data_IF_526217782505
#
_entry.id   IF_526217782505
#
_cell.length_a   1.000
_cell.length_b   1.000
_cell.length_c   1.000
_cell.angle_alpha   90.00
_cell.angle_beta   90.00
_cell.angle_gamma   90.00
#
_symmetry.space_group_name_H-M   'P 1'
#
loop_
_entity.id
_entity.type
_entity.pdbx_description
1 polymer ?
#
# COMPACT_ATOMS: atom_id res chain seq x y z
N UNK A 1 -6.98 -5.48 1.86
CA UNK A 1 -5.92 -6.27 2.34
C UNK A 1 -5.80 -6.68 3.55
N UNK A 2 -5.11 -8.08 3.40
CA UNK A 2 -5.14 -8.96 5.10
C UNK A 2 -3.48 -9.69 5.31
N UNK A 3 -2.75 -9.29 6.50
CA UNK A 3 -1.68 -9.50 6.30
C UNK A 3 -1.14 -11.29 6.33
N UNK A 4 -0.73 -11.43 5.95
CA UNK A 4 -0.44 -12.54 5.69
C UNK A 4 1.47 -13.53 6.30
N UNK A 5 2.52 -12.45 6.18
CA UNK A 5 3.68 -12.89 6.57
C UNK A 5 4.11 -11.38 7.39
N UNK A 6 4.56 -11.57 8.57
CA UNK A 6 5.34 -10.07 9.24
C UNK A 6 6.61 -10.45 9.46
N UNK A 7 7.76 -9.27 9.56
CA UNK A 7 8.61 -8.86 10.31
C UNK A 7 8.79 -7.97 10.94
N UNK A 8 8.60 -7.46 11.79
CA UNK A 8 8.87 -6.73 12.84
C UNK A 8 10.20 -6.11 13.45
N UNK A 9 10.67 -5.12 13.91
CA UNK A 9 11.24 -4.40 14.80
C UNK A 9 11.05 -3.24 15.67
N UNK A 10 11.20 -3.54 16.73
CA UNK A 10 10.78 -1.85 17.83
C UNK A 10 11.75 -1.93 18.60
N UNK A 11 12.30 -0.84 17.78
CA UNK A 11 13.32 0.06 18.85
C UNK A 11 13.66 0.58 20.46
N UNK A 12 14.14 0.07 20.97
CA UNK A 12 14.29 0.10 22.19
C UNK A 12 14.42 1.76 23.26
N UNK A 13 14.94 2.94 22.57
CA UNK A 13 15.39 4.05 23.10
C UNK A 13 13.78 5.21 23.03
N UNK A 14 12.97 5.10 21.59
CA UNK A 14 12.00 5.51 21.63
C UNK A 14 10.77 4.83 20.75
N UNK A 15 9.13 5.36 21.06
CA UNK A 15 8.17 4.50 19.59
C UNK A 15 8.43 4.91 18.46
N UNK A 16 8.71 3.94 17.89
CA UNK A 16 9.27 3.91 16.43
C UNK A 16 9.63 2.17 16.52
N UNK A 17 8.84 1.94 14.94
CA UNK A 17 9.44 0.54 14.56
C UNK A 17 9.29 0.44 13.52
N UNK A 18 10.03 -0.27 12.79
CA UNK A 18 10.15 -0.99 11.48
C UNK A 18 9.52 -2.32 11.04
N UNK A 19 8.76 -2.68 9.69
CA UNK A 19 7.31 -3.56 9.59
C UNK A 19 7.66 -3.84 8.02
N UNK A 20 8.30 -4.75 7.87
CA UNK A 20 8.14 -5.67 6.59
C UNK A 20 6.44 -6.39 6.77
N UNK A 21 5.79 -5.99 5.88
CA UNK A 21 4.68 -7.01 5.52
C UNK A 21 4.20 -7.33 4.26
N UNK A 22 3.65 -8.58 4.21
CA UNK A 22 3.19 -9.01 3.27
C UNK A 22 1.59 -9.36 3.42
N UNK A 23 0.81 -8.41 2.95
CA UNK A 23 -0.72 -8.74 2.50
C UNK A 23 -1.49 -8.73 1.38
N UNK A 24 -2.42 -9.78 1.53
CA UNK A 24 -3.03 -9.89 0.33
C UNK A 24 -4.85 -9.70 0.01
N UNK A 25 -5.13 -9.28 -0.91
CA UNK A 25 -6.44 -9.04 -1.35
C UNK A 25 -6.98 -8.98 -2.87
N UNK A 26 -8.01 -8.64 -3.23
CA UNK A 26 -8.55 -8.25 -4.67
C UNK A 26 -8.22 -6.93 -5.02
N UNK A 27 -8.43 -6.88 -6.02
CA UNK A 27 -8.75 -5.09 -6.89
C UNK A 27 -10.14 -5.36 -7.05
N UNK A 28 -10.62 -4.02 -6.43
CA UNK A 28 -11.91 -4.21 -7.44
C UNK A 28 -11.72 -2.09 -7.65
N UNK A 29 -13.34 -2.17 -8.64
CA UNK A 29 -12.85 -1.02 -9.38
C UNK A 29 -12.77 -0.91 -10.83
N UNK A 30 -12.36 -0.28 -11.68
CA UNK A 30 -12.45 -0.49 -12.77
C UNK A 30 -11.40 -0.23 -13.62
N UNK A 31 -11.00 -0.01 -14.80
CA UNK A 31 -9.41 0.24 -15.76
C UNK A 31 -8.89 -1.75 -15.57
N UNK A 32 -7.67 -1.25 -15.94
CA UNK A 32 -6.88 -2.85 -16.63
C UNK A 32 -6.62 -3.87 -15.15
N UNK A 33 -6.60 -3.67 -14.01
CA UNK A 33 -6.53 -3.66 -12.93
C UNK A 33 -7.49 -4.40 -12.03
N UNK A 34 -8.93 -4.52 -12.56
CA UNK A 34 -9.92 -4.65 -11.77
C UNK A 34 -10.19 -6.00 -11.84
N UNK A 35 -10.26 -6.65 -10.39
CA UNK A 35 -10.77 -7.79 -10.51
C UNK A 35 -9.72 -8.94 -9.88
N UNK A 36 -7.94 -8.85 -10.50
CA UNK A 36 -6.95 -9.03 -10.15
C UNK A 36 -6.76 -9.21 -8.35
N UNK A 37 -5.92 -10.81 -8.36
CA UNK A 37 -5.72 -10.80 -7.21
C UNK A 37 -4.16 -9.45 -6.90
N UNK A 38 -3.88 -9.00 -5.57
CA UNK A 38 -3.47 -8.71 -5.26
C UNK A 38 -2.84 -9.07 -4.12
N UNK A 39 -1.33 -8.65 -4.19
CA UNK A 39 -0.16 -9.25 -3.19
C UNK A 39 0.57 -8.01 -2.25
N UNK A 40 0.68 -7.21 -1.55
CA UNK A 40 1.34 -6.42 -1.21
C UNK A 40 2.55 -6.91 -0.35
N UNK A 41 3.84 -6.10 -1.15
CA UNK A 41 5.30 -6.18 -0.16
C UNK A 41 5.74 -5.24 0.35
N UNK A 42 5.68 -4.71 1.07
CA UNK A 42 5.61 -3.38 2.45
C UNK A 42 6.58 -3.26 3.14
N UNK A 43 7.07 -2.33 3.07
CA UNK A 43 8.44 -1.67 4.69
C UNK A 43 7.65 -0.23 5.29
N UNK A 44 7.28 -0.53 6.54
CA UNK A 44 6.62 0.55 7.31
C UNK A 44 7.74 0.85 8.02
N UNK A 45 8.08 2.13 8.27
CA UNK A 45 8.97 2.61 9.40
C UNK A 45 8.14 4.07 9.22
N UNK A 46 7.74 3.48 10.71
CA UNK A 46 6.96 4.07 11.55
C UNK A 46 7.16 5.19 13.01
N UNK A 47 6.74 6.25 13.43
CA UNK A 47 6.65 6.84 14.55
C UNK A 47 5.20 6.95 15.10
N UNK A 48 4.78 6.08 15.95
CA UNK A 48 3.67 6.24 16.38
C UNK A 48 3.23 7.40 17.12
N UNK A 49 2.04 8.10 16.77
CA UNK A 49 1.65 9.47 16.65
C UNK A 49 2.27 10.48 16.48
N UNK A 50 3.01 10.22 15.52
CA UNK A 50 3.91 11.54 14.69
C UNK A 50 3.70 11.28 13.14
N UNK A 51 4.21 10.57 12.76
CA UNK A 51 4.31 9.90 11.32
C UNK A 51 4.88 8.57 10.69
N UNK A 52 5.13 8.53 9.54
CA UNK A 52 5.82 7.29 9.15
C UNK A 52 5.89 7.46 7.92
N UNK A 53 7.27 6.75 6.82
CA UNK A 53 7.44 6.51 5.47
C UNK A 53 7.26 5.16 4.45
N UNK A 54 6.08 4.70 4.42
CA UNK A 54 5.49 3.02 3.72
C UNK A 54 5.68 3.32 2.42
N UNK A 55 6.22 2.24 1.92
CA UNK A 55 6.67 2.01 0.68
C UNK A 55 6.64 0.58 0.51
N UNK A 56 6.74 0.35 -1.05
CA UNK A 56 6.47 -0.80 -1.54
C UNK A 56 6.09 -1.31 -2.77
N UNK A 57 6.39 -2.44 -2.95
CA UNK A 57 5.15 -3.05 -4.34
C UNK A 57 4.04 -3.69 -3.80
N UNK A 58 2.55 -3.49 -4.71
CA UNK A 58 1.82 -4.68 -4.98
C UNK A 58 1.99 -5.10 -6.55
N UNK A 59 1.78 -6.45 -6.10
CA UNK A 59 1.95 -7.51 -7.24
C UNK A 59 0.34 -7.76 -7.80
N UNK A 60 -0.10 -7.33 -8.61
CA UNK A 60 -1.61 -7.26 -9.48
C UNK A 60 -1.44 -8.72 -10.44
N UNK A 61 -1.95 -10.10 -10.04
CA UNK A 61 -2.19 -10.69 -10.70
C UNK A 61 -3.87 -11.57 -11.47
N UNK A 62 -3.63 -10.54 -12.69
CA UNK A 62 -5.08 -11.22 -13.61
C UNK A 62 -5.34 -12.79 -14.09
N UNK A 63 -6.48 -12.57 -13.89
CA UNK A 63 -7.32 -14.45 -14.11
C UNK A 63 -6.39 -15.20 -15.54
N UNK A 64 -5.60 -14.83 -16.27
CA UNK A 64 -5.29 -15.04 -17.28
C UNK A 64 -3.61 -15.65 -16.64
N UNK A 65 -2.76 -14.79 -15.76
CA UNK A 65 -1.51 -15.25 -14.80
C UNK A 65 -0.58 -14.18 -15.13
N UNK A 66 -0.97 -13.39 -15.92
CA UNK A 66 -0.16 -11.95 -16.36
C UNK A 66 0.02 -11.14 -15.07
N UNK A 67 1.07 -10.63 -14.77
CA UNK A 67 1.01 -9.57 -13.55
C UNK A 67 1.70 -8.35 -13.47
N UNK A 68 0.68 -7.58 -13.21
CA UNK A 68 1.49 -5.85 -13.16
C UNK A 68 2.24 -5.55 -11.99
N UNK A 69 3.62 -5.10 -11.40
CA UNK A 69 3.95 -4.48 -10.55
C UNK A 69 4.27 -2.61 -10.84
N UNK A 70 3.64 -2.77 -9.18
CA UNK A 70 2.99 -1.64 -8.97
C UNK A 70 4.05 -0.99 -7.64
N UNK A 71 5.04 -0.04 -7.85
CA UNK A 71 5.47 0.31 -6.59
C UNK A 71 5.04 1.86 -6.31
N UNK A 72 5.15 1.77 -4.86
CA UNK A 72 4.62 2.76 -4.33
C UNK A 72 5.01 3.79 -3.52
N UNK A 73 4.78 4.39 -2.95
CA UNK A 73 5.34 5.57 -1.68
C UNK A 73 4.41 6.64 -1.36
N UNK A 74 4.40 6.57 0.27
CA UNK A 74 2.97 7.31 0.99
C UNK A 74 3.96 7.80 2.05
N UNK A 75 3.48 9.07 2.04
CA UNK A 75 3.87 9.51 3.52
C UNK A 75 2.65 9.29 4.69
N UNK A 76 2.71 9.04 6.05
CA UNK A 76 1.75 8.81 6.88
C UNK A 76 1.80 10.29 8.07
N UNK A 77 0.82 10.83 8.49
CA UNK A 77 0.67 12.01 8.93
C UNK A 77 0.14 11.84 10.08
N UNK A 78 0.29 11.88 11.32
CA UNK A 78 -1.01 11.65 12.20
C UNK A 78 -1.03 13.14 12.86
N UNK A 79 -2.62 13.48 12.71
CA UNK A 79 -3.33 14.70 13.04
C UNK A 79 -3.78 14.58 14.20
N UNK A 80 -3.94 15.73 15.06
CA UNK A 80 -4.78 15.60 16.48
C UNK A 80 -6.55 16.19 15.92
N UNK A 81 -7.50 15.11 16.21
CA UNK A 81 -8.91 15.14 16.00
C UNK A 81 -9.54 16.00 17.01
N UNK A 82 -10.42 16.81 16.53
CA UNK A 82 -10.84 17.47 17.30
C UNK A 82 -12.16 16.22 18.30
N UNK A 83 -11.86 17.11 19.64
CA UNK A 83 -12.84 15.97 20.74
C UNK A 83 -11.20 14.95 20.98
N UNK A 84 -10.09 15.16 20.65
CA UNK A 84 -8.93 14.53 21.03
C UNK A 84 -8.61 12.92 20.52
N UNK A 85 -7.61 12.37 21.16
CA UNK A 85 -6.62 11.70 19.65
C UNK A 85 -6.49 11.90 18.82
N UNK A 86 -5.81 10.68 17.93
CA UNK A 86 -5.19 11.39 16.72
C UNK A 86 -6.06 10.24 15.40
N UNK A 87 -6.05 10.82 14.18
CA UNK A 87 -6.31 10.63 13.10
C UNK A 87 -4.83 10.42 11.93
N UNK A 88 -4.86 9.20 11.53
CA UNK A 88 -3.90 9.01 10.47
C UNK A 88 -4.05 9.41 9.53
N UNK A 89 -3.56 9.87 8.45
CA UNK A 89 -3.95 10.16 7.22
C UNK A 89 -2.50 9.80 6.43
N UNK A 90 -2.60 8.78 5.27
CA UNK A 90 -1.71 8.11 4.35
C UNK A 90 -1.82 8.57 3.17
N UNK A 91 -1.02 9.30 2.98
CA UNK A 91 -1.29 9.93 1.08
C UNK A 91 -0.11 9.43 0.55
N UNK A 92 0.34 9.45 -0.81
CA UNK A 92 1.45 9.15 -1.80
C UNK A 92 1.21 8.85 -3.43
N UNK A 93 1.60 8.09 -3.88
CA UNK A 93 1.79 8.11 -5.27
C UNK A 93 1.99 6.58 -5.74
N UNK A 94 1.65 6.14 -6.65
CA UNK A 94 1.98 4.50 -7.32
C UNK A 94 2.79 5.00 -8.89
N UNK A 95 3.37 3.94 -9.21
CA UNK A 95 3.21 3.89 -10.73
C UNK A 95 4.19 2.32 -11.16
N UNK A 96 3.66 2.24 -12.25
CA UNK A 96 3.92 0.73 -12.95
C UNK A 96 5.56 0.65 -12.67
N UNK A 97 6.26 -0.53 -12.19
CA UNK A 97 7.73 -0.24 -12.28
C UNK A 97 7.50 -1.44 -13.76
N UNK A 98 6.88 -2.41 -13.81
CA UNK A 98 7.07 -3.44 -14.74
C UNK A 98 5.81 -4.11 -15.13
N UNK A 99 5.71 -5.08 -15.49
CA UNK A 99 4.82 -6.86 -15.87
C UNK A 99 5.39 -7.76 -16.49
N UNK A 100 4.18 -8.60 -16.77
CA UNK A 100 4.27 -9.98 -17.70
C UNK A 100 2.90 -9.43 -18.46
N UNK A 101 3.39 -10.99 -19.89
CA UNK A 101 2.05 -9.99 -20.51
C UNK A 101 1.42 -9.19 -20.97
N UNK A 102 0.35 -9.19 -20.81
CA UNK A 102 -0.52 -8.30 -20.81
C UNK A 102 0.18 -6.25 -20.21
N UNK A 103 0.40 -6.38 -19.40
CA UNK A 103 1.44 -5.41 -19.00
C UNK A 103 2.72 -5.34 -19.06
N UNK A 104 3.29 -6.08 -20.25
CA UNK A 104 4.97 -6.07 -20.32
C UNK A 104 5.42 -4.39 -20.73
N UNK A 105 4.51 -3.94 -21.53
CA UNK A 105 4.81 -2.41 -22.01
C UNK A 105 4.28 -1.69 -21.08
N UNK A 106 2.75 -1.94 -20.02
CA UNK A 106 2.32 -0.96 -19.26
C UNK A 106 3.33 0.53 -18.69
N UNK A 107 2.39 1.15 -18.62
CA UNK A 107 2.75 2.62 -18.20
C UNK A 107 1.62 3.06 -17.27
N UNK A 108 2.05 3.66 -16.11
CA UNK A 108 1.06 4.09 -15.36
C UNK A 108 1.23 4.80 -13.90
N UNK A 109 0.57 5.86 -13.62
CA UNK A 109 1.27 6.56 -12.60
C UNK A 109 -0.08 7.47 -11.54
N UNK A 110 -0.07 7.77 -10.49
CA UNK A 110 -1.02 7.99 -9.66
C UNK A 110 -0.61 8.39 -8.47
N UNK A 111 -1.95 8.95 -7.73
CA UNK A 111 -2.12 9.13 -6.38
C UNK A 111 -2.90 7.82 -5.57
N UNK A 112 -1.68 7.51 -4.16
CA UNK A 112 -2.10 6.86 -3.24
C UNK A 112 -2.57 6.98 -2.24
N UNK A 113 -4.07 6.19 -1.73
CA UNK A 113 -4.38 7.01 -0.32
C UNK A 113 -4.55 5.57 0.67
N UNK A 114 -4.13 5.25 1.72
CA UNK A 114 -4.25 4.22 2.62
C UNK A 114 -5.14 3.99 3.44
N UNK A 115 -6.45 3.77 3.71
CA UNK A 115 -7.03 3.48 5.10
C UNK A 115 -6.88 2.62 5.59
N UNK A 116 -7.24 2.39 6.81
CA UNK A 116 -7.69 1.50 8.15
C UNK A 116 -9.18 0.74 7.81
N UNK A 117 -9.23 -0.44 7.19
CA UNK A 117 -10.25 -0.83 7.51
C UNK A 117 -10.74 -1.43 9.06
N UNK A 118 -9.91 -2.30 9.39
CA UNK A 118 -9.78 -2.43 10.76
C UNK A 118 -8.64 -2.66 11.23
N UNK A 119 -8.11 -3.38 12.91
CA UNK A 119 -6.70 -3.25 13.80
C UNK A 119 -5.67 -3.60 12.28
N UNK A 120 -5.89 -4.69 11.53
CA UNK A 120 -4.88 -5.44 10.49
C UNK A 120 -5.08 -4.96 9.03
N UNK A 121 -6.00 -4.93 8.62
CA UNK A 121 -6.10 -4.77 7.70
C UNK A 121 -6.25 -3.32 6.49
N UNK A 122 -6.26 -3.58 5.16
CA UNK A 122 -6.11 -1.83 4.78
C UNK A 122 -6.33 -1.98 3.23
N UNK A 123 -6.98 -0.86 2.79
CA UNK A 123 -7.58 -0.77 1.96
C UNK A 123 -6.61 0.19 1.22
N UNK A 124 -6.30 -0.02 0.26
CA UNK A 124 -5.42 0.71 -0.78
C UNK A 124 -6.04 1.20 -1.81
N UNK A 125 -5.81 3.06 -2.16
CA UNK A 125 -7.29 3.55 -2.98
C UNK A 125 -6.11 4.30 -3.84
N UNK A 126 -6.10 3.67 -5.23
CA UNK A 126 -4.84 4.10 -6.36
C UNK A 126 -5.96 4.56 -7.44
N UNK A 127 -5.96 6.05 -7.69
CA UNK A 127 -6.70 6.81 -8.86
C UNK A 127 -5.51 7.20 -9.93
N UNK A 128 -5.81 6.94 -11.33
CA UNK A 128 -4.54 7.90 -11.62
C UNK A 128 -4.51 7.51 -13.11
N UNK A 129 -3.68 7.23 -13.97
CA UNK A 129 -3.77 6.47 -15.69
C UNK A 129 -2.98 5.48 -15.51
N UNK A 130 -3.53 4.46 -16.17
CA UNK A 130 -2.85 3.16 -16.76
C UNK A 130 -3.00 3.05 -18.22
N UNK A 131 -2.01 2.92 -18.85
CA UNK A 131 -2.19 2.70 -20.57
C UNK A 131 -1.24 1.49 -21.01
#
# INVERSE_FOLDING_TARGET
MHPTQTIKYDFKDRPHFVLFVQREGKSEGSGRLAGAAVTEFGMHDIRPGNDGDPRGYLVFRAPNGDEAYVKWRVRAVFFNKDGGGKRIVDHGYWEISGGTGQFKDARGLGTLEIKGVNKTDRKFILEGELQ
#
